data_IF_123541403578
#
_entry.id   IF_123541403578
#
_cell.length_a   1.000
_cell.length_b   1.000
_cell.length_c   1.000
_cell.angle_alpha   90.00
_cell.angle_beta   90.00
_cell.angle_gamma   90.00
#
_symmetry.space_group_name_H-M   'P 1'
#
loop_
_entity.id
_entity.type
_entity.pdbx_description
1 polymer ?
#
# COMPACT_ATOMS: atom_id res chain seq x y z
N UNK A 1 -8.30 9.59 10.56
CA UNK A 1 -6.62 9.12 9.72
C UNK A 1 -7.66 8.11 8.57
N UNK A 2 -7.76 9.15 7.22
CA UNK A 2 -8.79 8.30 6.06
C UNK A 2 -8.13 7.89 5.10
N UNK A 3 -7.04 6.73 5.14
CA UNK A 3 -6.24 5.77 4.40
C UNK A 3 -6.74 5.16 4.08
N UNK A 4 -6.90 4.03 2.54
CA UNK A 4 -7.49 3.05 2.20
C UNK A 4 -6.19 2.11 2.21
N UNK A 5 -6.38 0.94 2.31
CA UNK A 5 -6.20 -0.31 2.29
C UNK A 5 -6.49 -1.35 1.63
N UNK A 6 -5.89 -1.68 0.31
CA UNK A 6 -6.15 -2.89 -0.99
C UNK A 6 -5.34 -4.06 -1.02
N UNK A 7 -5.15 -5.10 -0.47
CA UNK A 7 -4.57 -6.31 -0.91
C UNK A 7 -5.28 -7.35 -2.02
N UNK A 8 -4.58 -7.73 -2.63
CA UNK A 8 -4.78 -8.72 -3.88
C UNK A 8 -4.21 -10.48 -2.80
N UNK A 9 -4.71 -11.55 -3.14
CA UNK A 9 -4.83 -12.84 -2.74
C UNK A 9 -3.36 -13.47 -3.01
N UNK A 10 -2.69 -13.16 -4.16
CA UNK A 10 -1.34 -12.81 -4.09
C UNK A 10 -0.22 -12.00 -3.32
N UNK A 11 -0.61 -11.65 -2.45
CA UNK A 11 -0.28 -11.00 -1.67
C UNK A 11 0.74 -9.38 -1.61
N UNK A 12 0.11 -9.18 -2.74
CA UNK A 12 0.27 -7.73 -3.42
C UNK A 12 -0.66 -6.42 -2.89
N UNK A 13 -0.20 -5.08 -1.97
CA UNK A 13 -0.74 -4.14 -1.48
C UNK A 13 -0.95 -3.07 -1.85
N UNK A 14 -1.95 -2.17 -1.81
CA UNK A 14 -1.77 -1.25 -2.41
C UNK A 14 -2.23 0.20 -1.23
N UNK A 15 -1.63 1.24 -0.78
CA UNK A 15 -1.97 1.93 0.21
C UNK A 15 -2.07 3.52 -0.34
N UNK A 16 -3.30 3.94 0.11
CA UNK A 16 -3.64 5.60 -0.35
C UNK A 16 -3.86 5.90 0.64
N UNK A 17 -3.10 7.06 1.45
CA UNK A 17 -3.92 8.27 2.39
C UNK A 17 -3.74 9.57 1.71
N UNK A 18 -5.21 10.02 1.41
CA UNK A 18 -5.67 11.24 0.78
C UNK A 18 -4.67 12.84 2.00
N UNK A 19 -5.28 12.38 3.39
CA UNK A 19 -4.24 13.50 4.26
C UNK A 19 -2.86 13.73 4.16
N UNK A 20 -2.14 12.55 3.62
CA UNK A 20 -0.82 12.88 3.93
C UNK A 20 0.10 12.87 2.89
N UNK A 21 -1.37 12.55 1.59
CA UNK A 21 -0.61 13.16 0.25
C UNK A 21 -0.22 11.66 0.05
N UNK A 22 0.11 10.66 0.35
CA UNK A 22 1.11 9.37 0.46
C UNK A 22 0.16 8.39 -0.35
N UNK A 23 1.09 7.65 -0.96
CA UNK A 23 0.85 6.74 -2.26
C UNK A 23 1.70 5.69 -1.98
N UNK A 24 1.56 3.77 -1.27
CA UNK A 24 2.26 3.29 -1.59
C UNK A 24 2.01 1.78 -2.27
N UNK A 25 2.73 0.87 -2.76
CA UNK A 25 2.51 -0.38 -3.66
C UNK A 25 3.08 -1.17 -3.02
N UNK A 26 2.74 -2.08 -2.74
CA UNK A 26 3.92 -3.33 -2.28
C UNK A 26 3.87 -4.70 -3.49
N UNK A 27 4.46 -4.84 -4.04
CA UNK A 27 4.75 -5.87 -5.52
C UNK A 27 6.19 -6.44 -5.22
N UNK A 28 6.29 -7.83 -5.76
CA UNK A 28 7.77 -8.57 -6.39
C UNK A 28 8.93 -8.00 -4.86
N UNK A 29 7.67 -8.17 -3.62
CA UNK A 29 8.66 -8.06 -2.35
C UNK A 29 9.35 -6.56 -2.05
N UNK A 30 8.67 -5.69 -2.58
CA UNK A 30 9.36 -4.39 -2.69
C UNK A 30 8.22 -3.28 -2.49
N UNK A 31 8.35 -2.41 -1.47
CA UNK A 31 7.72 -1.22 -1.61
C UNK A 31 8.31 0.22 -2.67
N UNK A 32 7.44 1.03 -2.85
CA UNK A 32 7.13 1.82 -4.02
C UNK A 32 6.29 2.89 -3.90
N UNK A 33 6.78 3.72 -4.16
CA UNK A 33 5.82 5.29 -4.12
C UNK A 33 5.16 5.26 -5.33
N UNK A 34 4.93 4.35 -6.22
CA UNK A 34 3.96 4.72 -7.04
C UNK A 34 3.02 3.40 -7.47
N UNK A 35 2.42 3.48 -8.63
CA UNK A 35 1.24 2.46 -8.65
C UNK A 35 2.23 1.90 -9.91
N UNK A 36 2.36 0.67 -9.69
CA UNK A 36 2.92 -0.26 -10.05
C UNK A 36 2.23 -1.96 -10.99
N UNK A 37 0.74 -1.48 -10.73
CA UNK A 37 -0.14 -2.78 -11.34
C UNK A 37 -0.86 -2.06 -12.39
N UNK A 38 -1.10 -3.36 -13.60
CA UNK A 38 -1.59 -3.05 -14.48
C UNK A 38 -3.06 -3.14 -14.12
N UNK A 39 -4.34 -2.83 -14.95
CA UNK A 39 -5.89 -3.21 -15.44
C UNK A 39 -6.23 -4.46 -14.28
N UNK A 40 -5.67 -5.68 -15.05
CA UNK A 40 -6.37 -6.75 -14.33
C UNK A 40 -5.82 -7.31 -13.20
N UNK A 41 -4.63 -6.26 -12.91
CA UNK A 41 -4.00 -7.06 -11.07
C UNK A 41 -4.54 -5.80 -10.06
N UNK A 42 -5.37 -4.99 -10.58
CA UNK A 42 -5.97 -3.85 -9.97
C UNK A 42 -7.60 -4.39 -9.40
N UNK A 43 -7.95 -5.60 -11.01
CA UNK A 43 -9.34 -6.19 -10.29
C UNK A 43 -9.39 -6.96 -9.27
N UNK A 44 -8.29 -7.60 -9.14
CA UNK A 44 -7.94 -8.65 -7.89
C UNK A 44 -7.88 -7.86 -6.68
N UNK A 45 -7.38 -6.68 -6.44
CA UNK A 45 -7.55 -6.07 -5.56
C UNK A 45 -8.62 -5.90 -4.31
N UNK A 46 -8.67 -6.44 -3.84
CA UNK A 46 -9.75 -6.11 -2.39
C UNK A 46 -9.51 -5.33 -1.35
N UNK A 47 -10.55 -4.47 -0.80
CA UNK A 47 -10.44 -3.63 0.02
C UNK A 47 -10.42 -4.54 1.76
N UNK A 48 -9.13 -4.08 2.19
CA UNK A 48 -9.04 -4.45 3.73
C UNK A 48 -9.91 -4.03 4.35
N UNK A 49 -10.91 -4.88 5.07
CA UNK A 49 -12.05 -3.86 5.71
C UNK A 49 -11.78 -4.05 7.26
N UNK A 50 -10.52 -4.82 7.96
CA UNK A 50 -10.06 -5.25 9.18
C UNK A 50 -9.02 -3.69 9.70
N UNK A 51 -9.73 -2.39 10.63
CA UNK A 51 -8.91 -1.38 10.94
C UNK A 51 -7.22 -1.98 11.26
N UNK A 52 -7.35 -2.77 12.22
CA UNK A 52 -6.17 -2.80 12.86
C UNK A 52 -4.42 -3.34 11.50
N UNK A 53 -5.24 -4.44 10.45
CA UNK A 53 -4.72 -5.12 9.37
C UNK A 53 -4.33 -3.61 8.63
N UNK A 54 -5.17 -2.60 8.11
CA UNK A 54 -4.84 -1.84 7.40
C UNK A 54 -4.07 -0.86 8.10
N UNK A 55 -4.21 -0.34 9.26
CA UNK A 55 -3.25 0.42 9.97
C UNK A 55 -1.91 -0.64 10.09
N UNK A 56 -1.80 -1.45 10.13
CA UNK A 56 -0.52 -2.27 10.27
C UNK A 56 0.21 -2.01 9.20
N UNK A 57 -0.38 -2.25 7.56
CA UNK A 57 -0.15 -2.22 6.37
C UNK A 57 0.70 -0.84 6.02
N UNK A 58 -0.31 0.52 6.17
CA UNK A 58 -0.04 1.69 6.58
C UNK A 58 1.24 2.00 7.46
N UNK A 59 1.22 1.88 8.26
CA UNK A 59 2.16 1.87 9.44
C UNK A 59 3.75 1.62 8.45
N UNK A 60 3.91 -0.07 8.00
CA UNK A 60 4.64 -0.51 7.05
C UNK A 60 5.22 0.04 5.94
N UNK A 61 4.20 0.37 5.21
CA UNK A 61 4.26 1.40 4.01
C UNK A 61 5.20 2.89 4.38
N UNK A 62 4.43 3.53 5.29
CA UNK A 62 5.61 4.38 5.63
C UNK A 62 6.74 4.68 5.80
N UNK A 63 6.74 3.35 7.12
CA UNK A 63 8.68 3.29 7.38
C UNK A 63 9.36 2.77 6.27
N UNK A 64 8.56 1.82 5.32
CA UNK A 64 9.60 1.28 3.64
C UNK A 64 10.04 2.44 2.96
N UNK A 65 9.21 3.34 2.91
CA UNK A 65 9.31 4.38 1.95
C UNK A 65 10.47 5.58 2.58
N UNK A 66 10.23 6.17 3.96
CA UNK A 66 10.66 6.98 4.63
C UNK A 66 12.23 6.53 4.63
N UNK A 67 12.50 5.53 4.62
CA UNK A 67 13.83 4.57 5.12
C UNK A 67 14.52 4.61 3.65
N UNK A 68 14.07 4.98 2.69
CA UNK A 68 14.48 5.37 1.31
C UNK A 68 15.04 6.59 1.21
N UNK A 69 14.53 7.44 1.47
CA UNK A 69 15.07 8.95 1.22
C UNK A 69 15.95 9.21 2.12
N UNK A 70 16.37 8.18 2.70
CA UNK A 70 18.67 8.66 4.01
C UNK A 70 19.24 7.54 3.65
N UNK A 71 19.35 7.01 2.05
CA UNK A 71 20.21 6.56 1.36
C UNK A 71 20.80 7.24 0.67
#
# INVERSE_FOLDING_TARGET
MAYRVHKSDSGNIIVRSKEDNFTACYKDGKWTDRIVFNGDELEDMLKVNDPEEAEKFFNIAKKALQNKVVA
#
